data_IF_358473920392
#
_entry.id   IF_358473920392
#
_cell.length_a   1.000
_cell.length_b   1.000
_cell.length_c   1.000
_cell.angle_alpha   90.00
_cell.angle_beta   90.00
_cell.angle_gamma   90.00
#
_symmetry.space_group_name_H-M   'P 1'
#
loop_
_entity.id
_entity.type
_entity.pdbx_description
1 polymer ?
#
# COMPACT_ATOMS: atom_id res chain seq x y z
N UNK A 1 -31.62 -5.54 -0.15
CA UNK A 1 -30.25 -4.89 0.74
C UNK A 1 -30.15 -3.44 -0.33
N UNK A 2 -30.41 -2.59 -0.24
CA UNK A 2 -30.59 -1.05 -0.97
C UNK A 2 -29.09 -0.72 -0.33
N UNK A 3 -27.87 -0.48 -1.30
CA UNK A 3 -26.91 -0.14 -0.66
C UNK A 3 -26.85 1.22 -1.04
N UNK A 4 -26.86 1.97 -0.36
CA UNK A 4 -27.06 3.60 -0.15
C UNK A 4 -25.05 4.10 -0.78
N UNK A 5 -25.03 4.36 -1.96
CA UNK A 5 -23.31 5.00 -2.46
C UNK A 5 -24.06 6.55 -2.03
N UNK A 6 -22.68 7.04 -0.58
CA UNK A 6 -22.64 8.43 -0.81
C UNK A 6 -21.11 8.98 -1.26
N UNK A 7 -21.53 9.21 -2.66
CA UNK A 7 -20.77 9.67 -3.72
C UNK A 7 -21.42 10.13 -4.79
N UNK A 8 -21.24 11.21 -5.33
CA UNK A 8 -22.04 12.46 -5.55
C UNK A 8 -22.52 11.78 -7.04
N UNK A 9 -22.38 10.59 -7.52
CA UNK A 9 -22.58 10.06 -8.69
C UNK A 9 -24.54 9.99 -8.57
N UNK A 10 -25.14 10.72 -8.53
CA UNK A 10 -26.71 10.73 -8.72
C UNK A 10 -27.38 9.75 -9.87
N UNK A 11 -28.21 9.08 -8.97
CA UNK A 11 -29.56 8.91 -9.64
C UNK A 11 -30.00 7.98 -11.17
N UNK A 12 -28.51 7.88 -11.98
CA UNK A 12 -28.98 7.62 -13.35
C UNK A 12 -28.37 5.68 -13.08
N UNK A 13 -28.52 5.29 -12.32
CA UNK A 13 -27.67 3.82 -12.38
C UNK A 13 -28.26 3.01 -11.08
N UNK A 14 -29.50 2.93 -10.85
CA UNK A 14 -29.94 2.02 -9.63
C UNK A 14 -30.42 0.52 -10.66
N UNK A 15 -29.02 -0.21 -10.97
CA UNK A 15 -29.43 -1.32 -11.44
C UNK A 15 -29.34 -2.04 -10.63
N UNK A 16 -30.30 -3.46 -10.72
CA UNK A 16 -30.75 -4.00 -9.66
C UNK A 16 -29.35 -4.92 -10.27
N UNK A 17 -28.22 -5.33 -9.86
CA UNK A 17 -27.38 -6.49 -10.27
C UNK A 17 -27.78 -7.72 -9.45
N UNK A 18 -27.51 -8.69 -10.24
CA UNK A 18 -27.75 -10.44 -9.41
C UNK A 18 -26.07 -10.72 -8.88
N UNK A 19 -24.95 -10.06 -8.43
CA UNK A 19 -23.84 -10.08 -8.25
C UNK A 19 -22.76 -9.04 -8.02
N UNK A 20 -22.78 -7.94 -6.89
CA UNK A 20 -21.66 -7.01 -6.34
C UNK A 20 -20.45 -7.56 -5.81
N UNK A 21 -19.43 -6.67 -6.84
CA UNK A 21 -18.11 -7.46 -6.26
C UNK A 21 -17.58 -6.07 -5.42
N UNK A 22 -17.02 -6.13 -4.16
CA UNK A 22 -16.80 -5.02 -3.41
C UNK A 22 -15.21 -5.29 -3.46
N UNK A 23 -14.63 -4.02 -3.91
CA UNK A 23 -13.05 -3.72 -4.04
C UNK A 23 -12.77 -2.62 -3.87
N UNK A 24 -12.90 -2.14 -2.79
CA UNK A 24 -12.71 -0.32 -2.57
C UNK A 24 -11.67 -0.40 -1.89
N UNK A 25 -10.66 -0.95 -1.61
CA UNK A 25 -8.79 -0.55 -1.51
C UNK A 25 -9.25 -1.62 -0.40
N UNK A 26 -7.41 -0.91 0.74
CA UNK A 26 -7.47 -1.60 2.12
C UNK A 26 -8.28 -0.92 3.38
N UNK A 27 -8.48 -1.76 4.45
CA UNK A 27 -9.09 -1.39 5.85
C UNK A 27 -7.88 -2.09 6.36
N UNK A 28 -7.62 -1.23 7.40
CA UNK A 28 -6.99 -1.39 8.94
C UNK A 28 -7.81 -2.46 9.43
N UNK A 29 -6.93 -3.46 10.08
CA UNK A 29 -7.34 -4.69 10.79
C UNK A 29 -7.99 -4.38 12.28
N UNK A 30 -8.73 -5.25 12.73
CA UNK A 30 -9.74 -4.21 14.05
C UNK A 30 -8.59 -4.47 15.42
N UNK A 31 -7.63 -5.09 14.85
CA UNK A 31 -6.59 -5.00 16.16
C UNK A 31 -6.16 -3.76 16.04
N UNK A 32 -5.68 -2.89 15.28
CA UNK A 32 -4.69 -1.98 15.06
C UNK A 32 -5.86 -0.87 15.19
N UNK A 33 -7.13 -0.83 15.31
CA UNK A 33 -8.04 -0.06 16.00
C UNK A 33 -8.11 0.10 17.38
N UNK A 34 -8.06 -1.02 17.89
CA UNK A 34 -8.32 -1.14 19.51
C UNK A 34 -7.13 -0.72 20.75
N UNK A 35 -7.04 0.15 20.81
CA UNK A 35 -5.74 0.97 21.50
C UNK A 35 -5.70 0.32 22.82
N UNK A 36 -6.98 0.05 23.44
CA UNK A 36 -7.17 -0.41 25.02
C UNK A 36 -6.40 -1.75 25.27
N UNK A 37 -6.60 -2.61 24.06
CA UNK A 37 -5.16 -4.09 24.51
C UNK A 37 -4.32 -4.02 23.95
N UNK A 38 -3.84 -2.97 23.28
CA UNK A 38 -2.29 -2.72 22.66
C UNK A 38 -1.28 -1.50 23.05
N UNK A 39 -1.65 -1.26 24.83
CA UNK A 39 -0.36 0.04 24.61
C UNK A 39 -0.74 1.45 24.10
N UNK A 40 -1.78 1.32 23.59
CA UNK A 40 -2.25 3.14 22.68
C UNK A 40 -1.12 3.04 21.30
N UNK A 41 -0.91 2.14 20.52
CA UNK A 41 -0.21 2.44 19.40
C UNK A 41 -1.25 3.64 18.82
N UNK A 42 -0.23 4.43 18.58
CA UNK A 42 -1.02 5.70 17.45
C UNK A 42 -1.27 5.79 15.84
N UNK A 43 -2.91 5.69 15.62
CA UNK A 43 -3.44 5.09 14.40
C UNK A 43 -3.71 6.62 13.84
N UNK A 44 -4.30 6.65 13.02
CA UNK A 44 -4.76 7.38 12.14
C UNK A 44 -6.51 7.29 11.81
N UNK A 45 -7.26 7.95 11.99
CA UNK A 45 -8.83 7.51 11.89
C UNK A 45 -9.11 6.43 10.99
N UNK A 46 -8.92 6.19 10.38
CA UNK A 46 -8.98 4.47 10.01
C UNK A 46 -8.18 3.84 9.94
N UNK A 47 -7.81 3.78 11.35
CA UNK A 47 -7.02 2.73 12.14
C UNK A 47 -5.50 2.08 11.48
N UNK A 48 -5.02 2.92 9.98
CA UNK A 48 -3.38 2.74 9.76
C UNK A 48 -2.94 3.07 10.96
N UNK A 49 -1.19 2.38 11.19
CA UNK A 49 -0.23 3.04 12.11
C UNK A 49 0.44 3.91 11.88
N UNK A 50 0.46 5.35 12.48
CA UNK A 50 1.35 6.15 12.18
C UNK A 50 2.79 6.29 12.38
N UNK A 51 3.33 6.54 11.51
CA UNK A 51 4.89 6.49 11.33
C UNK A 51 5.15 7.51 10.97
N UNK A 52 6.58 7.92 11.09
CA UNK A 52 7.50 9.34 11.14
C UNK A 52 8.59 8.52 9.62
N UNK A 53 9.44 8.99 9.19
CA UNK A 53 9.90 9.45 8.18
C UNK A 53 11.28 8.11 8.49
N UNK A 54 11.52 7.33 9.65
CA UNK A 54 12.03 6.35 9.62
C UNK A 54 11.61 5.01 9.49
N UNK A 55 9.90 4.99 9.37
CA UNK A 55 9.36 3.80 9.47
C UNK A 55 8.84 3.39 10.39
N UNK A 56 9.24 4.17 11.93
CA UNK A 56 8.83 4.13 12.77
C UNK A 56 7.29 4.79 13.36
N UNK A 57 6.92 3.87 14.27
CA UNK A 57 5.24 4.54 15.32
C UNK A 57 5.64 5.53 15.85
N UNK A 58 4.92 6.62 15.40
CA UNK A 58 5.03 7.76 16.29
C UNK A 58 5.07 7.82 17.60
N UNK A 59 4.36 6.81 18.06
CA UNK A 59 4.09 6.47 19.95
C UNK A 59 5.08 5.56 19.94
N UNK A 60 5.61 4.23 19.46
CA UNK A 60 6.86 3.38 20.24
C UNK A 60 7.78 2.91 19.19
N UNK A 61 8.96 3.50 19.82
CA UNK A 61 10.22 3.63 19.19
C UNK A 61 10.63 2.18 18.83
N UNK A 62 9.84 1.47 19.33
CA UNK A 62 10.39 -0.21 18.92
C UNK A 62 9.11 -0.95 18.21
N UNK A 63 8.63 -0.09 17.44
CA UNK A 63 7.56 -0.77 16.44
C UNK A 63 7.59 0.09 15.16
N UNK A 64 7.63 -1.17 14.20
CA UNK A 64 8.10 -0.47 12.92
C UNK A 64 6.45 -0.51 12.28
N UNK A 65 6.26 0.32 11.09
CA UNK A 65 4.76 -0.44 9.91
C UNK A 65 5.31 0.05 8.80
N UNK A 66 4.91 -0.64 7.74
CA UNK A 66 5.35 -0.61 6.27
C UNK A 66 4.29 -1.02 5.09
N UNK A 67 3.60 -0.31 4.08
CA UNK A 67 2.86 -0.72 3.15
C UNK A 67 1.61 -0.27 3.87
N UNK A 68 0.50 -1.37 3.66
CA UNK A 68 -0.52 -1.29 3.58
C UNK A 68 -1.57 -0.48 5.44
N UNK A 69 -0.66 -1.45 5.65
CA UNK A 69 -1.14 -1.12 7.52
C UNK A 69 -0.44 -0.04 7.99
N UNK A 70 0.32 0.81 7.18
CA UNK A 70 1.53 2.25 7.61
C UNK A 70 0.61 3.11 7.48
N UNK A 71 0.39 4.51 7.90
CA UNK A 71 -0.21 5.79 7.49
C UNK A 71 1.19 7.08 7.80
N UNK A 72 1.49 7.11 6.52
CA UNK A 72 2.86 8.55 6.35
C UNK A 72 2.04 9.60 6.99
N UNK A 73 3.13 9.91 8.39
CA UNK A 73 2.54 11.40 9.05
C UNK A 73 3.55 12.28 8.53
N UNK A 74 5.05 12.24 7.73
CA UNK A 74 5.66 12.75 7.39
C UNK A 74 5.33 13.79 6.57
N UNK A 75 4.34 13.70 5.38
CA UNK A 75 4.20 14.62 4.30
C UNK A 75 2.66 15.46 4.36
N UNK A 76 2.48 15.93 3.82
CA UNK A 76 1.77 16.80 3.37
C UNK A 76 0.45 16.36 2.14
N UNK A 77 0.60 15.04 2.51
CA UNK A 77 -0.20 13.94 1.80
C UNK A 77 -0.06 12.67 1.99
N UNK A 78 -1.29 12.15 2.77
CA UNK A 78 -0.54 10.12 2.93
C UNK A 78 -0.28 9.35 1.75
N UNK A 79 0.64 8.83 1.56
CA UNK A 79 1.28 7.40 0.67
C UNK A 79 -0.45 6.70 0.35
N UNK A 80 -0.17 6.64 -0.98
CA UNK A 80 -1.16 5.43 -1.48
C UNK A 80 -0.95 4.14 -0.94
N UNK A 81 -1.76 3.49 -0.71
CA UNK A 81 -1.61 2.04 -0.33
C UNK A 81 -1.77 0.84 -1.77
N UNK A 82 -0.71 1.49 -2.14
CA UNK A 82 -0.10 0.40 -3.47
C UNK A 82 1.17 -0.59 -3.43
N UNK A 83 1.16 -1.59 -3.69
CA UNK A 83 2.64 -2.35 -3.66
C UNK A 83 3.53 -1.90 -3.81
N UNK A 84 3.57 -1.08 -4.86
CA UNK A 84 4.99 -0.30 -5.07
C UNK A 84 5.58 0.35 -3.78
N UNK A 85 4.54 0.98 -2.86
CA UNK A 85 5.45 1.92 -1.44
C UNK A 85 5.68 0.37 -0.66
N UNK A 86 4.85 -0.52 -0.27
CA UNK A 86 5.28 -1.63 0.34
C UNK A 86 6.87 -1.96 0.09
N UNK A 87 6.65 -2.21 -1.17
CA UNK A 87 8.25 -3.11 -2.11
C UNK A 87 9.71 -2.24 -1.51
N UNK A 88 9.15 -1.06 -1.50
CA UNK A 88 10.37 0.43 -1.67
C UNK A 88 10.88 0.86 -0.02
N UNK A 89 9.65 0.50 0.66
CA UNK A 89 9.83 0.05 2.40
C UNK A 89 10.85 -0.81 2.88
N UNK A 90 10.05 -2.32 2.08
CA UNK A 90 11.10 -3.23 3.04
C UNK A 90 12.69 -2.99 3.02
N UNK A 91 13.61 -2.55 2.36
CA UNK A 91 14.99 -2.59 2.46
C UNK A 91 14.97 -1.80 3.31
N UNK A 92 14.30 -0.30 3.40
CA UNK A 92 14.44 0.41 4.69
C UNK A 92 14.09 0.15 5.66
N UNK A 93 13.20 -0.42 5.69
CA UNK A 93 12.82 -1.42 7.30
C UNK A 93 14.06 -2.46 7.68
N UNK A 94 14.21 -2.78 6.50
CA UNK A 94 15.56 -3.92 7.00
C UNK A 94 16.88 -3.38 7.48
N UNK A 95 16.49 -2.30 7.15
CA UNK A 95 18.37 -1.67 7.56
C UNK A 95 17.84 -1.18 8.80
N UNK A 96 16.79 -0.22 9.17
CA UNK A 96 16.29 -0.06 10.33
C UNK A 96 16.08 -0.74 11.53
N UNK A 97 15.95 -1.52 10.91
CA UNK A 97 15.12 -2.81 12.46
C UNK A 97 17.21 -3.34 12.81
N UNK A 98 17.33 -3.59 11.97
CA UNK A 98 19.31 -3.47 11.75
C UNK A 98 19.85 -2.47 12.92
N UNK A 99 19.65 -0.96 12.34
CA UNK A 99 20.16 -0.23 12.76
C UNK A 99 19.34 -0.07 14.34
N UNK A 100 18.44 -0.16 14.43
CA UNK A 100 18.12 -0.01 15.93
C UNK A 100 18.61 -1.11 17.13
N UNK A 101 18.22 -2.34 16.42
CA UNK A 101 19.19 -3.79 17.40
C UNK A 101 20.95 -3.37 17.47
N UNK A 102 20.95 -2.56 17.12
CA UNK A 102 22.60 -2.15 16.53
C UNK A 102 22.91 -0.61 17.83
N UNK A 103 21.70 0.09 18.24
CA UNK A 103 21.88 1.54 18.51
C UNK A 103 22.44 2.15 17.57
N UNK A 104 22.67 2.11 16.15
CA UNK A 104 23.11 3.11 14.92
C UNK A 104 21.92 3.91 14.51
N UNK A 105 22.02 5.05 13.98
CA UNK A 105 21.20 5.90 13.19
C UNK A 105 20.28 5.32 12.27
N UNK A 106 18.77 5.50 11.88
CA UNK A 106 18.63 5.39 11.28
C UNK A 106 18.37 5.71 9.73
N UNK A 107 17.92 5.25 9.39
CA UNK A 107 17.54 5.76 7.86
C UNK A 107 16.31 6.31 7.17
N UNK A 108 16.37 7.90 6.46
CA UNK A 108 15.11 8.32 6.09
C UNK A 108 14.61 7.44 5.13
N UNK A 109 13.07 7.24 4.75
CA UNK A 109 12.32 6.82 3.71
C UNK A 109 11.90 8.06 3.26
N UNK A 110 12.41 7.91 1.70
CA UNK A 110 12.02 9.06 0.57
C UNK A 110 11.36 8.51 -0.63
N UNK A 111 9.84 8.98 -0.36
CA UNK A 111 8.61 8.49 -1.07
C UNK A 111 9.10 9.25 -2.64
N UNK A 112 8.98 8.24 -3.58
CA UNK A 112 8.81 8.67 -4.84
C UNK A 112 7.76 9.11 -5.31
N UNK A 113 7.80 10.38 -6.40
CA UNK A 113 6.67 11.47 -6.51
C UNK A 113 5.91 10.70 -7.64
N UNK A 114 6.88 9.49 -8.70
CA UNK A 114 5.83 9.10 -9.71
C UNK A 114 6.43 7.47 -9.27
N UNK A 115 4.95 6.94 -9.48
CA UNK A 115 5.65 5.20 -9.73
C UNK A 115 5.14 4.43 -11.25
N UNK A 116 5.31 3.52 -11.92
CA UNK A 116 4.88 2.89 -13.02
C UNK A 116 3.22 1.75 -12.41
N UNK A 117 2.56 2.00 -12.69
CA UNK A 117 0.95 1.31 -12.71
C UNK A 117 0.86 -0.05 -13.68
N UNK A 118 1.06 -0.98 -13.58
CA UNK A 118 0.48 -2.06 -14.31
C UNK A 118 -0.71 -2.85 -13.86
N UNK A 119 -2.01 -2.49 -14.69
CA UNK A 119 -2.87 -3.24 -14.39
C UNK A 119 -3.67 -3.98 -15.09
N UNK A 120 -3.62 -5.24 -14.91
CA UNK A 120 -3.65 -6.36 -15.74
C UNK A 120 -5.69 -6.16 -15.79
N UNK A 121 -5.73 -6.39 -17.18
CA UNK A 121 -7.36 -6.60 -17.47
C UNK A 121 -8.23 -7.82 -17.74
N UNK A 122 -7.26 -8.58 -17.58
CA UNK A 122 -8.07 -10.41 -17.27
C UNK A 122 -8.15 -10.89 -19.00
N UNK A 123 -7.47 -10.17 -19.80
CA UNK A 123 -8.23 -10.71 -21.28
C UNK A 123 -6.56 -11.09 -22.00
N UNK A 124 -5.11 -11.07 -21.18
CA UNK A 124 -3.82 -11.10 -21.48
C UNK A 124 -3.39 -9.57 -21.90
N UNK A 125 -3.94 -8.89 -21.97
CA UNK A 125 -3.73 -7.14 -21.88
C UNK A 125 -3.33 -6.59 -20.09
N UNK A 126 -2.63 -5.48 -20.76
CA UNK A 126 -2.73 -4.82 -19.02
C UNK A 126 -2.68 -3.17 -19.59
N UNK A 127 -2.91 -2.31 -18.44
CA UNK A 127 -2.85 -0.88 -18.30
C UNK A 127 -1.43 -0.55 -17.72
N UNK A 128 -0.87 0.20 -18.65
CA UNK A 128 0.53 0.27 -18.04
C UNK A 128 0.29 2.46 -17.94
N UNK A 129 0.65 2.74 -17.01
CA UNK A 129 -0.06 4.16 -16.55
C UNK A 129 1.31 4.98 -15.07
N UNK A 130 1.83 6.29 -16.24
CA UNK A 130 3.36 6.92 -15.36
C UNK A 130 3.17 8.20 -15.20
N UNK A 131 2.54 8.58 -14.45
CA UNK A 131 2.25 10.59 -14.01
C UNK A 131 0.88 10.85 -15.31
N UNK A 132 1.13 11.74 -16.60
CA UNK A 132 0.11 11.95 -17.59
C UNK A 132 -0.10 10.85 -18.44
N UNK A 133 1.39 9.99 -18.74
CA UNK A 133 1.25 9.07 -19.68
C UNK A 133 0.25 7.61 -19.13
N UNK A 134 -0.48 7.44 -20.05
CA UNK A 134 -1.13 6.23 -20.20
C UNK A 134 -0.91 4.98 -21.31
N UNK A 135 -0.69 3.89 -21.53
CA UNK A 135 -1.21 3.22 -22.66
C UNK A 135 -1.74 1.90 -22.34
N UNK A 136 -2.16 0.80 -23.06
CA UNK A 136 -2.66 -0.73 -22.57
C UNK A 136 -2.06 -1.28 -24.42
N UNK A 137 -2.33 -2.57 -23.36
CA UNK A 137 -1.97 -3.42 -24.35
C UNK A 137 -1.26 -4.98 -24.35
N UNK A 138 -1.21 -5.99 -25.32
CA UNK A 138 -0.54 -7.12 -24.59
C UNK A 138 1.20 -6.93 -24.00
N UNK A 139 1.91 -6.30 -24.88
CA UNK A 139 2.95 -5.33 -24.95
C UNK A 139 3.28 -5.50 -23.01
N UNK A 140 2.24 -4.37 -22.62
CA UNK A 140 2.34 -4.05 -21.08
C UNK A 140 2.11 -5.07 -20.11
N UNK A 141 1.13 -6.30 -20.61
CA UNK A 141 0.90 -7.87 -19.46
C UNK A 141 2.34 -7.97 -19.42
N UNK A 142 2.96 -8.62 -20.95
CA UNK A 142 4.23 -9.23 -21.15
C UNK A 142 4.98 -8.36 -20.05
N UNK A 143 5.71 -7.50 -20.09
CA UNK A 143 6.03 -6.18 -18.97
C UNK A 143 5.81 -6.95 -17.67
N UNK A 144 4.43 -6.29 -17.39
CA UNK A 144 4.14 -6.90 -15.88
C UNK A 144 4.24 -8.34 -15.20
N UNK A 145 4.11 -8.91 -16.27
CA UNK A 145 4.79 -10.49 -15.71
C UNK A 145 5.93 -10.80 -15.99
N UNK A 146 6.80 -9.72 -16.79
CA UNK A 146 8.24 -9.65 -16.08
C UNK A 146 8.99 -9.41 -14.96
N UNK A 147 7.93 -8.73 -14.70
CA UNK A 147 8.22 -7.87 -13.26
C UNK A 147 7.84 -8.85 -12.37
N UNK A 148 6.78 -8.79 -12.10
CA UNK A 148 6.24 -9.94 -11.28
C UNK A 148 7.12 -11.12 -11.24
N UNK A 149 7.50 -11.81 -12.00
CA UNK A 149 8.79 -12.92 -12.20
C UNK A 149 9.59 -12.90 -11.62
N UNK A 150 10.55 -11.33 -11.97
CA UNK A 150 11.53 -10.91 -11.79
C UNK A 150 11.40 -10.43 -10.07
N UNK A 151 10.48 -10.18 -9.61
CA UNK A 151 10.17 -9.91 -8.09
C UNK A 151 10.07 -11.27 -7.03
N UNK A 152 9.35 -12.10 -7.88
CA UNK A 152 8.72 -13.48 -6.66
C UNK A 152 10.58 -14.05 -7.23
N UNK A 153 11.31 -14.16 -7.88
CA UNK A 153 12.54 -14.93 -8.57
C UNK A 153 13.34 -14.88 -6.95
N UNK A 154 13.45 -13.54 -6.56
CA UNK A 154 14.03 -13.47 -5.15
C UNK A 154 13.86 -14.15 -3.69
N UNK A 155 12.56 -14.56 -4.20
CA UNK A 155 12.38 -15.30 -2.44
C UNK A 155 11.94 -16.77 -2.81
N UNK A 156 11.99 -16.82 -4.20
CA UNK A 156 12.24 -18.58 -4.32
C UNK A 156 13.78 -19.06 -3.47
N UNK A 157 12.78 -20.11 -2.91
CA UNK A 157 14.07 -21.06 -2.06
C UNK A 157 15.54 -21.66 -3.24
N UNK A 158 16.39 -21.50 -2.89
CA UNK A 158 17.31 -21.87 -3.67
C UNK A 158 16.87 -23.54 -3.39
N UNK A 159 17.17 -24.32 -4.75
CA UNK A 159 17.16 -25.27 -5.28
C UNK A 159 17.86 -26.60 -4.80
#
# INVERSE_FOLDING_TARGET
>A
MTLELNSGWTDALARSSDLVLWATGAEAHDWQRQPHQRGALAVNPQGFVRIDRQLRSVSHPNVFAVGDCAHWDSGAQPLPKAGVFAVRMGPVLLSNLRAALTNKELVRYQPQRQFLVLLATADGRAIASRGPFGAAGAWAWRWKDHIDRAFLSRFAAPA
#
